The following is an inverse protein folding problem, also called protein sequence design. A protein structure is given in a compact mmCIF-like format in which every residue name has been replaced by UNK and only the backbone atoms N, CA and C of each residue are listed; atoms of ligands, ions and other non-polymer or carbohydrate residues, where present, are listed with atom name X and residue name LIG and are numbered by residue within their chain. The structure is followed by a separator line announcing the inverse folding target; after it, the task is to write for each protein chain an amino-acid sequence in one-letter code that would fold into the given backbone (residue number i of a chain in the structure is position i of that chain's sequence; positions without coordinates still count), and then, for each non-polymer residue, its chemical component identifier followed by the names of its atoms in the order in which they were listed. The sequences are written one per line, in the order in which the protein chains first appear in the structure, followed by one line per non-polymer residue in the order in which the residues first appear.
data_IF_835612203777
#
_entry.id   IF_835612203777
#
_cell.length_a   1.000
_cell.length_b   1.000
_cell.length_c   1.000
_cell.angle_alpha   90.00
_cell.angle_beta   90.00
_cell.angle_gamma   90.00
#
_symmetry.space_group_name_H-M   'P 1'
#
loop_
_entity.id
_entity.type
_entity.pdbx_description
1 polymer ?
#
# COMPACT_ATOMS: atom_id res chain seq x y z
N UNK A 1 4.07 -7.36 17.51
CA UNK A 1 3.80 -8.10 16.87
C UNK A 1 2.26 -7.88 16.29
N UNK A 2 2.15 -7.87 14.95
CA UNK A 2 0.79 -7.75 14.72
C UNK A 2 0.00 -9.53 14.96
N UNK A 3 -1.15 -8.90 15.64
CA UNK A 3 -2.40 -10.25 15.95
C UNK A 3 -2.37 -11.47 15.33
N UNK A 4 -2.45 -11.33 13.89
CA UNK A 4 -2.57 -12.31 12.72
C UNK A 4 -1.34 -13.03 12.85
N UNK A 5 -0.47 -12.36 12.82
CA UNK A 5 1.03 -12.51 12.60
C UNK A 5 1.66 -13.62 14.02
N UNK A 6 1.16 -13.65 14.84
CA UNK A 6 0.89 -14.23 15.93
C UNK A 6 -0.07 -16.28 15.89
N UNK A 7 -1.07 -15.37 15.22
CA UNK A 7 -1.98 -16.96 14.97
C UNK A 7 -1.29 -17.79 13.74
N UNK A 8 -0.55 -16.59 12.90
CA UNK A 8 0.53 -17.38 11.85
C UNK A 8 1.13 -18.85 12.32
N UNK A 9 1.90 -18.29 13.45
CA UNK A 9 2.67 -19.01 14.09
C UNK A 9 2.26 -20.25 15.10
N UNK A 10 1.37 -19.85 16.05
CA UNK A 10 0.46 -20.80 16.58
C UNK A 10 -0.37 -21.55 15.61
N UNK A 11 -0.76 -21.46 14.17
CA UNK A 11 -1.37 -22.48 13.48
C UNK A 11 -0.71 -22.99 12.84
N UNK A 12 0.76 -23.20 12.57
CA UNK A 12 2.30 -23.74 12.17
C UNK A 12 2.62 -24.44 13.53
N UNK A 13 2.63 -24.29 14.48
CA UNK A 13 3.34 -25.22 15.80
C UNK A 13 2.33 -26.03 15.54
N UNK A 14 0.62 -25.68 15.72
CA UNK A 14 -0.57 -26.78 15.93
C UNK A 14 -0.35 -27.64 14.95
N UNK A 15 -0.16 -27.04 13.93
CA UNK A 15 -0.07 -28.11 12.46
C UNK A 15 1.20 -29.31 12.41
N UNK A 16 2.35 -28.50 12.79
CA UNK A 16 3.75 -29.60 13.38
C UNK A 16 3.26 -30.88 14.25
N UNK A 17 2.32 -30.19 15.71
CA UNK A 17 2.31 -30.96 16.50
C UNK A 17 0.69 -31.65 16.31
N UNK A 18 0.16 -31.81 15.27
CA UNK A 18 -0.69 -32.53 14.52
C UNK A 18 0.31 -33.85 13.82
N UNK A 19 0.92 -33.31 13.25
CA UNK A 19 2.03 -34.18 11.98
C UNK A 19 2.93 -35.23 13.27
N UNK A 20 3.29 -34.80 14.15
CA UNK A 20 4.12 -35.44 15.44
C UNK A 20 2.91 -36.34 15.82
N UNK A 21 1.51 -35.82 16.64
CA UNK A 21 0.87 -36.70 17.24
C UNK A 21 0.41 -37.92 16.32
N UNK A 22 0.10 -37.63 15.05
CA UNK A 22 -0.19 -38.99 14.11
C UNK A 22 0.60 -39.78 13.77
N UNK A 23 2.32 -39.53 13.65
CA UNK A 23 3.49 -40.48 13.62
C UNK A 23 3.61 -41.23 14.82
N UNK A 24 3.21 -40.47 16.01
CA UNK A 24 3.73 -41.14 17.58
C UNK A 24 2.44 -42.58 17.33
N UNK A 25 1.06 -41.87 17.50
CA UNK A 25 -0.02 -42.05 18.01
C UNK A 25 -0.96 -42.93 16.97
N UNK A 26 -0.47 -42.99 15.40
CA UNK A 26 -1.59 -43.32 15.19
C UNK A 26 -2.33 -42.79 14.05
N UNK A 27 -2.86 -42.59 13.05
CA UNK A 27 -3.75 -41.84 11.78
C UNK A 27 -4.61 -41.32 12.76
N UNK A 28 -5.09 -39.75 12.27
CA UNK A 28 -6.27 -39.24 13.05
C UNK A 28 -7.53 -39.34 12.15
N UNK A 29 -8.69 -39.22 12.35
CA UNK A 29 -10.15 -39.25 11.47
C UNK A 29 -9.80 -38.16 10.27
N UNK A 30 -10.27 -38.93 8.72
CA UNK A 30 -9.54 -37.94 8.01
C UNK A 30 -9.92 -36.68 7.43
N UNK A 31 -11.26 -36.21 8.72
CA UNK A 31 -11.97 -34.93 8.15
C UNK A 31 -10.85 -33.65 9.07
N UNK A 32 -10.27 -34.49 10.28
CA UNK A 32 -9.71 -33.54 11.29
C UNK A 32 -8.09 -32.85 10.73
N UNK A 33 -7.45 -33.31 9.61
CA UNK A 33 -6.23 -33.06 8.95
C UNK A 33 -6.80 -32.32 7.79
N UNK A 34 -8.07 -32.70 7.09
CA UNK A 34 -8.55 -31.50 6.25
C UNK A 34 -9.33 -30.61 6.99
N UNK A 35 -9.87 -29.93 7.89
CA UNK A 35 -10.30 -29.15 8.71
C UNK A 35 -9.02 -27.95 9.00
N UNK A 36 -8.05 -28.84 9.32
CA UNK A 36 -6.83 -28.11 9.75
C UNK A 36 -5.93 -27.29 8.78
N UNK A 37 -5.80 -28.19 7.62
CA UNK A 37 -4.91 -27.74 5.79
C UNK A 37 -6.31 -26.77 5.53
N UNK A 38 -7.57 -26.43 5.65
CA UNK A 38 -8.60 -25.89 5.20
C UNK A 38 -8.12 -24.31 6.24
N UNK A 39 -8.55 -24.45 7.46
CA UNK A 39 -8.33 -23.52 8.44
C UNK A 39 -6.60 -23.10 7.92
N UNK A 40 -5.83 -23.77 8.18
CA UNK A 40 -4.41 -22.58 7.69
C UNK A 40 -4.00 -21.71 6.13
N UNK A 41 -5.05 -22.40 5.43
CA UNK A 41 -5.04 -21.77 3.74
C UNK A 41 -5.60 -21.05 3.88
N UNK A 42 -7.18 -20.86 4.97
CA UNK A 42 -7.98 -19.33 4.97
C UNK A 42 -6.72 -18.64 5.98
N UNK A 43 -6.30 -18.82 6.76
CA UNK A 43 -5.62 -18.02 7.39
C UNK A 43 -4.45 -17.55 6.89
N UNK A 44 -3.67 -18.05 5.79
CA UNK A 44 -2.76 -17.86 4.58
C UNK A 44 -3.53 -16.54 3.44
N UNK A 45 -4.62 -17.06 3.45
CA UNK A 45 -5.42 -15.92 2.01
C UNK A 45 -5.78 -14.91 2.57
N UNK A 46 -6.22 -14.85 4.08
CA UNK A 46 -6.49 -14.12 4.84
C UNK A 46 -5.51 -12.91 5.11
N UNK A 47 -4.19 -13.33 5.45
CA UNK A 47 -3.19 -12.23 5.39
C UNK A 47 -2.90 -11.87 3.87
N UNK A 48 -2.77 -12.87 3.05
CA UNK A 48 -2.42 -12.19 1.82
C UNK A 48 -3.35 -11.31 1.04
N UNK A 49 -4.81 -11.22 1.10
CA UNK A 49 -6.08 -10.04 0.52
C UNK A 49 -5.72 -8.94 2.05
N UNK A 50 -6.01 -9.16 3.38
CA UNK A 50 -6.06 -8.23 3.94
C UNK A 50 -4.80 -7.18 4.19
N UNK A 51 -4.07 -6.45 3.74
CA UNK A 51 -3.18 -5.77 4.55
C UNK A 51 -2.55 -5.26 5.24
N UNK A 52 -3.91 -4.94 6.01
CA UNK A 52 -4.19 -3.92 7.23
C UNK A 52 -3.88 -5.45 7.97
N UNK A 53 -4.18 -6.32 8.21
CA UNK A 53 -3.55 -7.58 9.16
C UNK A 53 -1.87 -7.36 9.57
N UNK A 54 -0.62 -7.09 8.98
CA UNK A 54 0.52 -7.31 9.11
C UNK A 54 0.84 -8.64 9.26
N UNK A 55 0.47 -9.27 8.59
CA UNK A 55 0.69 -11.01 9.07
C UNK A 55 2.16 -11.27 8.50
N UNK A 56 2.51 -10.74 7.37
CA UNK A 56 3.83 -10.65 6.49
C UNK A 56 4.62 -9.88 6.45
N UNK A 57 4.25 -8.71 6.83
CA UNK A 57 5.41 -7.19 6.57
C UNK A 57 4.31 -6.02 7.62
N UNK A 58 5.11 -5.49 8.33
CA UNK A 58 4.82 -4.66 8.98
C UNK A 58 4.05 -3.10 7.85
N UNK A 59 2.89 -2.78 8.39
CA UNK A 59 1.95 -2.04 7.51
C UNK A 59 1.38 -0.71 8.34
N UNK A 60 1.75 0.69 8.08
CA UNK A 60 1.16 1.43 8.51
C UNK A 60 -0.19 1.84 7.61
N UNK A 61 -1.53 1.81 8.66
CA UNK A 61 -2.42 1.75 7.44
C UNK A 61 -3.73 2.80 9.05
N UNK A 62 -2.87 3.36 9.75
CA UNK A 62 -3.58 4.80 10.38
C UNK A 62 -2.03 5.36 10.82
N UNK A 63 -2.42 6.89 11.09
CA UNK A 63 -1.45 7.36 11.70
C UNK A 63 -1.11 6.68 13.45
N UNK A 64 0.02 7.63 13.66
CA UNK A 64 0.10 7.06 15.41
C UNK A 64 -1.00 7.88 16.14
N UNK A 65 -1.46 7.58 17.55
CA UNK A 65 -2.34 7.94 18.18
C UNK A 65 -2.77 9.78 18.35
N UNK A 66 -1.37 10.24 18.14
CA UNK A 66 -1.02 11.74 18.37
C UNK A 66 -1.14 12.21 16.77
N UNK A 67 -1.73 11.55 16.15
CA UNK A 67 -1.78 12.08 14.37
C UNK A 67 -2.88 13.16 14.53
N UNK A 68 -2.35 14.43 14.01
CA UNK A 68 -3.45 15.13 13.33
C UNK A 68 -3.59 15.44 12.08
N UNK A 69 -5.24 15.30 11.70
CA UNK A 69 -5.35 15.33 10.02
C UNK A 69 -5.53 14.18 9.54
N UNK A 70 -6.12 14.06 8.25
CA UNK A 70 -6.31 12.89 7.28
C UNK A 70 -4.99 12.99 6.18
N UNK A 71 -4.66 11.69 5.80
CA UNK A 71 -3.92 11.40 4.84
C UNK A 71 -4.72 11.38 3.73
N UNK A 72 -4.91 11.59 2.85
CA UNK A 72 -5.57 11.65 1.44
C UNK A 72 -4.43 11.00 0.61
N UNK A 73 -4.93 9.61 0.25
CA UNK A 73 -3.59 8.71 -0.65
C UNK A 73 -4.32 8.78 -2.13
N UNK A 74 -3.92 8.54 -3.01
CA UNK A 74 -3.51 8.49 -4.40
C UNK A 74 -2.86 7.61 -4.97
N UNK A 75 -3.67 6.21 -5.83
CA UNK A 75 -2.84 5.31 -6.45
C UNK A 75 -3.18 5.13 -7.80
N UNK A 76 -2.46 4.49 -8.07
CA UNK A 76 -2.48 4.16 -10.18
C UNK A 76 -2.21 5.18 -10.72
N UNK A 77 -1.99 6.64 -10.28
CA UNK A 77 -1.12 7.72 -11.42
C UNK A 77 0.02 7.68 -11.24
N UNK A 78 0.39 8.88 -11.82
CA UNK A 78 0.22 10.20 -12.93
C UNK A 78 -0.84 9.70 -13.57
N UNK A 79 -2.04 10.48 -14.68
CA UNK A 79 -2.64 10.77 -14.89
C UNK A 79 -2.24 12.18 -15.61
N UNK A 80 -2.02 12.30 -17.12
CA UNK A 80 -1.73 13.71 -17.40
C UNK A 80 -3.24 14.39 -17.73
N UNK A 81 -4.51 13.62 -17.67
CA UNK A 81 -5.97 14.46 -17.58
C UNK A 81 -6.38 14.39 -16.24
N UNK A 82 -6.08 13.76 -15.27
CA UNK A 82 -7.06 13.43 -13.77
C UNK A 82 -6.40 14.43 -12.81
N UNK A 83 -4.73 13.63 -12.63
CA UNK A 83 -3.68 13.93 -11.92
C UNK A 83 -3.53 15.62 -11.70
N UNK A 84 -3.55 16.45 -12.36
CA UNK A 84 -3.87 18.11 -12.64
C UNK A 84 -4.70 18.76 -12.18
N UNK A 85 -6.29 18.02 -12.80
CA UNK A 85 -7.11 18.65 -11.87
C UNK A 85 -7.53 18.40 -10.20
N UNK A 86 -7.30 17.29 -9.97
CA UNK A 86 -6.77 16.39 -8.32
C UNK A 86 -5.81 17.61 -7.30
N UNK A 87 -4.94 18.02 -8.38
CA UNK A 87 -3.52 18.52 -7.77
C UNK A 87 -4.60 20.18 -7.54
N UNK A 88 -4.99 20.44 -8.40
CA UNK A 88 -6.05 22.07 -8.14
C UNK A 88 -6.65 22.34 -7.66
N UNK A 89 -8.03 20.93 -7.11
CA UNK A 89 -8.67 20.45 -6.13
C UNK A 89 -8.00 21.01 -4.70
N UNK A 90 -7.24 19.95 -4.57
CA UNK A 90 -6.43 20.12 -3.41
C UNK A 90 -5.63 20.91 -2.91
N UNK A 91 -5.41 22.37 -4.05
CA UNK A 91 -4.85 23.55 -3.34
C UNK A 91 -5.74 24.35 -2.83
N UNK A 92 -6.66 24.66 -3.43
CA UNK A 92 -8.31 25.26 -3.67
C UNK A 92 -8.90 24.88 -2.01
N UNK A 93 -8.70 23.82 -1.56
CA UNK A 93 -8.73 22.54 -0.56
C UNK A 93 -7.80 23.23 0.87
N UNK A 94 -6.48 23.80 0.45
CA UNK A 94 -5.54 23.98 1.18
C UNK A 94 -4.94 22.68 1.93
N UNK A 95 -4.60 21.77 0.95
CA UNK A 95 -4.97 20.07 1.45
C UNK A 95 -3.41 19.67 1.38
N UNK A 96 -2.76 18.68 2.02
CA UNK A 96 -2.27 18.07 1.27
C UNK A 96 -1.91 16.74 1.42
N UNK A 97 -1.56 15.65 0.02
CA UNK A 97 -1.72 14.63 0.08
C UNK A 97 -0.35 13.75 -0.28
N UNK A 98 -0.90 12.20 -0.04
CA UNK A 98 0.34 11.35 -0.88
C UNK A 98 -0.02 10.80 -1.96
N UNK A 99 1.08 10.88 -3.09
CA UNK A 99 0.40 9.78 -3.94
C UNK A 99 1.36 9.13 -4.24
N UNK A 100 0.49 7.40 -4.51
CA UNK A 100 1.69 6.01 -4.94
C UNK A 100 1.36 5.85 -6.04
N UNK A 101 2.38 6.33 -6.98
CA UNK A 101 2.91 6.60 -8.05
C UNK A 101 3.27 5.05 -8.87
N UNK A 102 2.09 4.60 -9.90
CA UNK A 102 2.99 3.61 -11.06
C UNK A 102 3.97 4.32 -11.74
N UNK A 103 5.23 4.30 -11.26
CA UNK A 103 6.90 4.50 -11.84
C UNK A 103 6.66 4.96 -13.54
N UNK A 104 6.44 3.35 -14.17
CA UNK A 104 6.44 3.50 -15.11
C UNK A 104 5.35 4.84 -15.85
N UNK A 105 4.17 5.27 -15.62
CA UNK A 105 2.94 6.42 -16.23
C UNK A 105 4.18 7.44 -15.78
N UNK A 106 5.09 7.11 -14.71
CA UNK A 106 5.58 8.72 -14.30
C UNK A 106 6.82 9.19 -15.09
N UNK A 107 7.03 8.54 -15.78
CA UNK A 107 8.09 8.77 -16.88
C UNK A 107 7.73 9.01 -18.43
N UNK A 108 6.44 9.15 -18.26
CA UNK A 108 6.06 9.93 -19.50
C UNK A 108 4.52 10.43 -19.27
N UNK A 109 4.33 11.91 -18.85
CA UNK A 109 5.22 12.91 -19.18
C UNK A 109 5.88 12.92 -17.35
N UNK A 110 7.00 12.93 -17.06
CA UNK A 110 8.10 12.97 -15.86
C UNK A 110 7.57 14.72 -15.42
N UNK A 111 6.99 15.86 -15.99
CA UNK A 111 6.84 16.89 -15.58
C UNK A 111 5.77 16.41 -14.57
N UNK A 112 5.10 16.40 -14.35
CA UNK A 112 4.08 15.68 -13.67
C UNK A 112 4.13 15.15 -12.47
N UNK A 113 5.53 14.78 -12.40
CA UNK A 113 5.21 14.24 -11.30
C UNK A 113 6.26 15.19 -10.50
N UNK A 114 7.43 15.87 -11.14
CA UNK A 114 7.60 17.16 -10.61
C UNK A 114 6.49 18.00 -10.09
N UNK A 115 5.75 18.18 -10.82
CA UNK A 115 4.16 19.31 -10.13
C UNK A 115 3.55 18.91 -9.22
N UNK A 116 3.86 17.42 -8.91
CA UNK A 116 3.14 16.56 -7.56
C UNK A 116 4.01 16.79 -6.46
N UNK A 117 5.41 16.88 -6.47
CA UNK A 117 6.64 17.45 -5.42
C UNK A 117 6.57 18.39 -4.97
N UNK A 118 6.77 19.64 -6.39
CA UNK A 118 6.40 21.10 -6.27
C UNK A 118 5.71 21.89 -5.51
N UNK A 119 4.29 21.10 -5.69
CA UNK A 119 3.02 21.66 -4.93
C UNK A 119 2.86 21.27 -3.33
N UNK A 120 4.06 20.35 -2.88
CA UNK A 120 4.35 19.71 -1.44
C UNK A 120 3.77 18.81 -1.40
N UNK A 121 3.53 17.83 -2.15
CA UNK A 121 2.87 16.43 -1.32
C UNK A 121 3.88 15.42 -1.21
N UNK A 122 3.87 14.24 -1.22
CA UNK A 122 4.24 13.27 -0.76
C UNK A 122 4.50 12.34 -1.60
N UNK A 123 5.34 11.42 -2.45
CA UNK A 123 5.40 10.60 -3.49
C UNK A 123 5.87 9.71 -2.53
N UNK A 124 5.07 8.29 -3.10
CA UNK A 124 5.43 7.13 -2.53
C UNK A 124 5.40 6.22 -4.16
N UNK A 125 5.90 4.67 -4.18
CA UNK A 125 5.82 3.89 -5.46
C UNK A 125 4.98 2.83 -5.55
N UNK A 126 4.00 2.34 -6.07
CA UNK A 126 3.04 1.37 -6.62
C UNK A 126 3.65 0.53 -7.13
N UNK A 127 4.61 0.42 -7.21
CA UNK A 127 5.48 -0.71 -8.17
C UNK A 127 6.18 -0.10 -9.41
N UNK A 128 6.27 -0.59 -10.51
CA UNK A 128 7.01 0.00 -11.84
C UNK A 128 6.31 0.03 -12.67
N UNK A 129 5.74 -1.37 -12.87
CA UNK A 129 4.51 -1.56 -13.64
C UNK A 129 2.87 -1.80 -13.18
N UNK A 130 2.93 -1.96 -12.34
CA UNK A 130 1.47 -2.72 -11.22
C UNK A 130 1.05 -3.93 -11.59
N UNK A 131 1.93 -4.73 -11.44
CA UNK A 131 1.77 -6.18 -11.66
C UNK A 131 0.94 -6.49 -10.62
N UNK A 132 -0.59 -7.03 -11.32
CA UNK A 132 -1.26 -7.79 -10.01
C UNK A 132 -0.76 -8.87 -9.29
N UNK A 133 -0.45 -9.42 -9.91
CA UNK A 133 0.33 -10.93 -9.30
C UNK A 133 1.75 -11.00 -8.96
N UNK A 134 2.09 -9.64 -8.42
CA UNK A 134 3.14 -9.15 -7.87
C UNK A 134 3.49 -9.91 -6.43
N UNK A 135 2.33 -10.38 -5.97
CA UNK A 135 2.25 -11.35 -4.41
C UNK A 135 3.39 -12.71 -4.98
N UNK A 136 3.02 -12.96 -5.88
CA UNK A 136 3.27 -14.59 -6.35
C UNK A 136 4.25 -14.62 -7.06
N UNK A 137 4.70 -13.77 -7.34
CA UNK A 137 6.01 -13.59 -8.08
C UNK A 137 7.59 -14.17 -7.13
N UNK A 138 8.50 -14.31 -7.94
CA UNK A 138 9.98 -14.77 -7.35
C UNK A 138 10.29 -13.00 -6.44
N UNK A 139 10.81 -13.70 -4.94
CA UNK A 139 11.63 -12.63 -4.09
C UNK A 139 12.70 -11.44 -4.71
N UNK A 140 13.14 -11.64 -5.98
CA UNK A 140 13.93 -11.20 -6.80
C UNK A 140 13.21 -10.51 -7.68
N UNK A 141 11.76 -11.21 -8.66
CA UNK A 141 11.43 -10.22 -9.19
C UNK A 141 10.62 -8.65 -8.65
N UNK A 142 10.17 -9.20 -7.56
CA UNK A 142 9.19 -8.51 -6.61
C UNK A 142 10.99 -7.15 -6.25
N UNK A 143 11.98 -7.78 -5.70
CA UNK A 143 13.07 -6.60 -5.65
C UNK A 143 12.84 -5.91 -6.88
N UNK A 144 13.23 -6.47 -8.09
CA UNK A 144 13.60 -5.53 -9.25
C UNK A 144 12.43 -5.06 -9.78
N UNK A 145 11.20 -5.06 -9.38
CA UNK A 145 9.79 -4.13 -9.43
C UNK A 145 10.13 -2.89 -8.95
N UNK A 146 10.49 -3.15 -7.71
CA UNK A 146 10.54 -1.66 -5.97
C UNK A 146 11.72 -1.25 -6.66
N UNK A 147 13.20 -2.01 -6.97
CA UNK A 147 14.22 -1.24 -7.28
C UNK A 147 13.77 0.35 -8.27
N UNK A 148 13.18 -1.12 -9.70
CA UNK A 148 13.15 0.27 -10.62
C UNK A 148 12.15 1.16 -10.52
N UNK A 149 11.26 1.06 -9.44
CA UNK A 149 10.21 1.74 -9.12
C UNK A 149 10.80 2.96 -8.34
N UNK A 150 11.53 2.80 -7.36
CA UNK A 150 12.40 4.02 -6.73
C UNK A 150 13.40 4.57 -7.53
N UNK A 151 13.96 3.99 -8.06
CA UNK A 151 15.11 4.49 -9.41
C UNK A 151 14.37 5.64 -10.02
N UNK A 152 13.53 5.20 -10.79
CA UNK A 152 12.78 6.09 -11.55
C UNK A 152 12.14 7.67 -11.20
N UNK A 153 11.25 7.40 -10.23
CA UNK A 153 10.96 8.21 -8.77
C UNK A 153 12.43 9.05 -8.36
N UNK A 154 13.17 8.53 -8.19
CA UNK A 154 14.33 8.92 -7.65
C UNK A 154 15.05 9.91 -8.89
N UNK A 155 15.07 9.19 -10.33
CA UNK A 155 15.48 10.02 -11.37
C UNK A 155 14.41 11.61 -11.71
N UNK A 156 13.53 11.63 -11.32
CA UNK A 156 12.52 12.71 -11.61
C UNK A 156 12.50 13.59 -10.93
N UNK A 157 12.64 13.67 -9.47
CA UNK A 157 12.58 14.15 -8.27
C UNK A 157 13.61 14.77 -7.31
N UNK A 158 14.93 13.78 -7.56
CA UNK A 158 15.95 13.98 -7.04
C UNK A 158 15.77 13.55 -5.67
N UNK A 159 14.66 12.98 -4.98
CA UNK A 159 14.22 12.62 -3.61
C UNK A 159 13.93 10.53 -3.95
N UNK A 160 14.56 9.86 -2.78
CA UNK A 160 14.29 8.87 -2.55
C UNK A 160 13.02 8.67 -2.20
N UNK A 161 11.94 8.03 -3.15
CA UNK A 161 11.07 8.03 -2.16
C UNK A 161 10.71 6.31 -1.00
N UNK A 162 10.34 6.93 0.09
CA UNK A 162 10.28 5.86 1.43
C UNK A 162 8.94 5.26 1.60
N UNK A 163 8.10 5.71 0.84
CA UNK A 163 6.49 5.26 0.91
C UNK A 163 6.25 3.88 -0.09
N UNK A 164 5.91 2.50 0.24
CA UNK A 164 5.85 1.86 -0.77
C UNK A 164 4.10 1.28 -0.75
N UNK A 165 3.18 1.46 -1.91
CA UNK A 165 2.26 -0.09 -1.29
C UNK A 165 1.98 -0.44 -2.43
N UNK A 166 1.67 -1.93 -2.13
CA UNK A 166 1.61 -2.71 -3.10
C UNK A 166 0.67 -2.93 -3.90
N UNK A 167 0.89 -3.17 -5.45
CA UNK A 167 -0.36 -3.20 -6.43
C UNK A 167 -1.63 -4.19 -5.84
N UNK A 168 -2.89 -3.50 -5.58
CA UNK A 168 -3.84 -4.17 -5.33
C UNK A 168 -3.77 -4.21 -3.79
N UNK A 169 -2.97 -3.90 -3.00
CA UNK A 169 -2.80 -4.03 -1.68
C UNK A 169 -2.55 -5.51 -0.96
N UNK A 170 -2.38 -6.74 -2.45
CA UNK A 170 -1.90 -7.77 -1.62
C UNK A 170 -0.59 -7.89 -1.42
N UNK A 171 0.22 -8.69 0.12
CA UNK A 171 1.35 -8.84 0.69
C UNK A 171 1.58 -10.22 0.55
N UNK A 172 2.56 -10.85 0.54
CA UNK A 172 2.76 -12.49 1.12
C UNK A 172 4.13 -12.61 1.73
N UNK A 173 4.45 -13.79 2.33
CA UNK A 173 5.73 -14.01 2.26
C UNK A 173 7.53 -13.44 1.24
N UNK A 174 7.25 -13.61 0.25
CA UNK A 174 8.13 -13.47 -0.94
C UNK A 174 8.11 -11.64 -1.25
N UNK A 175 7.03 -11.17 -0.97
CA UNK A 175 6.92 -9.19 -1.10
C UNK A 175 7.99 -9.01 0.50
N UNK A 176 7.57 -9.53 1.72
CA UNK A 176 8.20 -9.22 3.06
C UNK A 176 9.52 -9.59 3.13
N UNK A 177 10.07 -11.00 2.05
CA UNK A 177 11.50 -11.11 2.19
C UNK A 177 12.12 -10.16 0.93
N UNK A 178 11.43 -9.84 -0.25
CA UNK A 178 11.99 -8.48 -0.90
C UNK A 178 12.42 -7.49 -0.12
N UNK A 179 11.29 -6.63 0.59
CA UNK A 179 11.38 -5.58 0.99
C UNK A 179 12.71 -5.18 2.37
N UNK A 180 13.48 -6.65 2.84
CA UNK A 180 14.34 -6.83 3.66
C UNK A 180 15.18 -5.67 2.84
N UNK A 181 15.25 -5.76 1.47
CA UNK A 181 16.59 -4.82 0.82
C UNK A 181 16.50 -3.41 0.52
N UNK A 182 15.20 -3.25 1.30
CA UNK A 182 15.06 -1.70 0.99
C UNK A 182 14.73 -1.10 2.27
N UNK A 183 14.40 0.38 2.35
CA UNK A 183 14.07 1.44 3.43
C UNK A 183 12.85 2.11 2.90
N UNK A 184 11.96 1.23 2.87
CA UNK A 184 10.64 1.26 2.79
C UNK A 184 9.33 1.35 4.06
N UNK A 185 8.74 2.27 3.79
CA UNK A 185 7.32 1.90 4.76
C UNK A 185 6.57 1.33 3.93
N UNK A 186 5.63 0.29 4.07
CA UNK A 186 4.56 -0.92 3.80
C UNK A 186 3.61 -0.07 4.26
N UNK A 187 2.63 0.92 3.11
CA UNK A 187 1.19 1.64 3.39
C UNK A 187 -0.05 1.16 3.53
N UNK A 188 -0.73 0.81 3.85
CA UNK A 188 -2.42 0.25 4.40
C UNK A 188 -3.10 1.83 4.10
N UNK A 189 -4.65 1.23 4.26
CA UNK A 189 -5.47 2.49 4.70
C UNK A 189 -6.29 2.14 5.52
N UNK A 190 -6.82 2.84 5.90
CA UNK A 190 -7.85 2.38 7.34
C UNK A 190 -9.39 2.77 6.54
N UNK A 191 -9.25 3.37 5.17
CA UNK A 191 -10.17 3.79 4.75
C UNK A 191 -10.53 3.65 3.11
N UNK A 192 -11.27 2.59 2.63
CA UNK A 192 -11.11 2.29 1.20
C UNK A 192 -12.35 2.90 0.29
N UNK A 193 -12.07 3.93 -0.51
CA UNK A 193 -13.23 4.73 -0.90
C UNK A 193 -14.11 3.74 -2.24
N UNK A 194 -13.15 2.71 -2.95
CA UNK A 194 -13.83 1.65 -4.16
C UNK A 194 -14.12 2.88 -5.22
N UNK A 195 -13.49 3.86 -5.48
CA UNK A 195 -13.49 5.19 -5.99
C UNK A 195 -12.84 4.86 -7.59
N UNK A 196 -11.76 4.16 -7.62
CA UNK A 196 -10.90 3.68 -8.70
C UNK A 196 -11.85 2.43 -9.34
N UNK A 197 -12.89 2.00 -9.12
CA UNK A 197 -13.38 0.91 -10.08
C UNK A 197 -14.68 1.45 -11.23
N UNK A 198 -14.49 1.08 -12.11
CA UNK A 198 -14.98 1.42 -13.31
C UNK A 198 -17.22 1.59 -12.98
N UNK A 199 -17.04 3.04 -13.14
CA UNK A 199 -18.91 3.03 -12.99
C UNK A 199 -19.02 3.14 -11.48
N UNK A 200 -18.27 3.60 -10.45
CA UNK A 200 -18.11 3.80 -9.24
C UNK A 200 -19.38 5.10 -8.56
N UNK A 201 -19.61 5.06 -7.49
CA UNK A 201 -20.92 6.70 -7.75
C UNK A 201 -20.23 6.99 -6.75
N UNK A 202 -19.98 8.53 -7.15
CA UNK A 202 -19.27 9.57 -6.15
C UNK A 202 -19.81 9.74 -4.67
N UNK A 203 -21.07 9.59 -4.99
CA UNK A 203 -21.82 9.72 -3.78
C UNK A 203 -21.46 8.65 -2.37
N UNK A 204 -21.63 7.42 -2.97
CA UNK A 204 -21.39 6.12 -2.16
C UNK A 204 -19.38 6.79 -1.96
N UNK A 205 -19.12 6.91 -2.73
CA UNK A 205 -17.28 7.17 -2.30
C UNK A 205 -17.43 8.39 -1.32
N UNK A 206 -18.20 9.34 -1.44
CA UNK A 206 -18.38 10.34 -0.05
C UNK A 206 -18.98 10.08 0.96
N UNK A 207 -20.16 8.79 0.83
CA UNK A 207 -20.32 8.34 2.04
C UNK A 207 -19.21 7.52 2.92
N UNK A 208 -18.49 7.20 2.08
CA UNK A 208 -17.24 5.63 2.45
C UNK A 208 -16.31 6.63 3.43
N UNK A 209 -16.45 7.75 2.60
CA UNK A 209 -14.91 8.70 3.41
C UNK A 209 -15.67 9.09 4.48
N UNK A 210 -16.77 10.00 4.42
CA UNK A 210 -17.45 10.75 5.84
C UNK A 210 -17.20 9.92 7.04
N UNK A 211 -17.80 8.74 6.55
CA UNK A 211 -17.65 7.37 7.96
C UNK A 211 -16.41 7.48 8.39
N UNK A 212 -15.31 7.75 7.88
CA UNK A 212 -14.03 7.13 8.36
C UNK A 212 -13.37 8.61 8.69
N UNK A 213 -13.82 9.37 8.37
CA UNK A 213 -13.43 10.93 8.61
C UNK A 213 -12.63 10.84 10.18
N UNK A 214 -11.96 10.91 10.36
CA UNK A 214 -10.69 11.32 11.99
C UNK A 214 -9.64 11.44 11.94
N UNK A 215 -8.72 11.94 12.51
CA UNK A 215 -7.61 12.08 12.98
C UNK A 215 -7.05 10.99 12.89
N UNK A 216 -5.62 11.11 12.05
CA UNK A 216 -4.91 9.74 11.64
C UNK A 216 -5.54 8.40 10.72
N UNK A 217 -6.42 9.12 10.20
CA UNK A 217 -7.09 8.58 9.19
C UNK A 217 -6.37 8.22 7.73
N UNK A 218 -6.13 7.47 7.01
CA UNK A 218 -5.57 7.29 6.15
C UNK A 218 -6.73 6.70 4.83
N UNK A 219 -7.10 7.26 3.85
CA UNK A 219 -7.73 7.13 2.90
C UNK A 219 -7.21 6.92 1.13
N UNK A 220 -7.84 6.15 1.18
CA UNK A 220 -7.05 5.23 -0.21
C UNK A 220 -8.52 5.93 -1.18
N UNK A 221 -7.65 6.74 -2.27
CA UNK A 221 -8.46 7.13 -3.36
C UNK A 221 -7.36 6.98 -4.61
N UNK A 222 -8.05 7.20 -5.51
CA UNK A 222 -7.24 6.95 -7.07
C UNK A 222 -7.31 8.35 -7.56
N UNK A 223 -6.34 8.28 -8.28
CA UNK A 223 -5.82 9.63 -9.78
C UNK A 223 -5.89 9.57 -10.78
N UNK A 224 -6.01 8.19 -10.93
CA UNK A 224 -6.16 7.81 -12.23
C UNK A 224 -6.44 5.84 -12.38
N UNK A 225 -7.22 5.55 -13.30
CA UNK A 225 -7.25 4.35 -13.69
C UNK A 225 -5.72 3.34 -13.53
N UNK A 226 -6.16 1.77 -13.68
CA UNK A 226 -4.57 1.46 -13.57
C UNK A 226 -4.57 1.32 -15.02
N UNK A 227 -5.44 1.18 -15.36
CA UNK A 227 -5.43 1.13 -17.33
C UNK A 227 -5.46 2.17 -18.04
N UNK A 228 -5.57 3.16 -17.33
CA UNK A 228 -6.34 4.56 -18.05
C UNK A 228 -7.68 4.63 -19.12
N UNK A 229 -8.58 3.24 -18.60
CA UNK A 229 -9.58 2.95 -19.31
C UNK A 229 -10.86 3.92 -18.87
N UNK A 230 -10.80 4.46 -17.80
CA UNK A 230 -11.94 5.38 -17.18
C UNK A 230 -11.37 6.22 -15.99
N UNK A 231 -12.61 7.67 -15.91
CA UNK A 231 -12.37 8.20 -14.70
C UNK A 231 -12.83 7.87 -13.62
N UNK A 232 -11.37 8.03 -12.64
CA UNK A 232 -11.45 7.94 -10.84
C UNK A 232 -13.12 8.33 -10.50
N UNK A 233 -14.08 8.10 -9.58
CA UNK A 233 -15.10 8.39 -9.20
C UNK A 233 -14.49 10.00 -7.73
N UNK A 234 -13.34 9.58 -7.40
CA UNK A 234 -12.11 10.64 -6.47
C UNK A 234 -12.58 11.99 -7.23
N UNK A 235 -12.39 12.41 -8.36
CA UNK A 235 -12.14 13.47 -9.28
C UNK A 235 -13.28 14.56 -8.71
N UNK A 236 -14.75 13.60 -8.36
CA UNK A 236 -16.03 14.55 -8.52
C UNK A 236 -16.40 14.20 -6.99
N UNK A 237 -15.56 13.90 -6.16
CA UNK A 237 -16.12 13.37 -5.21
C UNK A 237 -15.13 14.33 -4.04
N UNK A 238 -14.18 14.63 -4.19
CA UNK A 238 -12.70 15.08 -3.42
C UNK A 238 -13.34 16.82 -2.85
N UNK A 239 -13.88 17.48 -4.09
CA UNK A 239 -14.96 18.73 -3.36
C UNK A 239 -15.51 18.79 -2.35
N UNK A 240 -16.47 17.81 -2.05
CA UNK A 240 -17.58 17.13 -0.99
C UNK A 240 -16.23 16.41 -0.02
N UNK A 241 -15.40 15.51 0.02
CA UNK A 241 -14.28 15.04 0.96
C UNK A 241 -13.99 16.18 1.33
N UNK A 242 -13.44 17.45 0.44
CA UNK A 242 -12.68 18.48 1.27
C UNK A 242 -13.37 19.31 2.45
N UNK A 243 -14.70 19.48 1.69
CA UNK A 243 -15.76 20.05 2.29
C UNK A 243 -16.19 19.74 3.60
N UNK A 244 -16.39 18.21 3.44
CA UNK A 244 -16.54 17.51 4.73
C UNK A 244 -15.09 17.45 6.03
N UNK A 245 -13.80 17.21 5.49
CA UNK A 245 -12.77 17.40 6.21
C UNK A 245 -12.64 19.13 7.01
N UNK A 246 -12.96 19.90 6.39
CA UNK A 246 -13.35 21.35 6.87
C UNK A 246 -14.29 21.24 7.57
N UNK A 247 -15.25 20.73 7.86
CA UNK A 247 -16.53 20.97 8.69
C UNK A 247 -16.51 20.29 10.11
N UNK A 248 -15.11 19.45 9.69
CA UNK A 248 -14.50 17.97 11.45
C UNK A 248 -13.52 18.71 11.59
N UNK A 249 -12.98 20.06 11.22
CA UNK A 249 -11.85 20.78 11.76
C UNK A 249 -9.97 19.70 11.36
N UNK A 250 -10.58 18.83 10.05
CA UNK A 250 -9.25 18.21 9.61
C UNK A 250 -8.81 18.47 8.71
N UNK A 251 -7.80 18.56 8.77
CA UNK A 251 -6.87 18.97 7.64
C UNK A 251 -5.99 17.65 7.11
N UNK A 252 -5.85 18.49 5.62
CA UNK A 252 -5.10 17.07 4.84
C UNK A 252 -3.90 17.35 5.20
N UNK A 253 -3.11 16.11 5.73
CA UNK A 253 -1.79 16.25 5.53
C UNK A 253 -0.96 15.40 4.34
N UNK A 254 0.45 15.02 4.55
CA UNK A 254 1.48 13.95 4.16
C UNK A 254 1.55 13.34 4.85
N UNK A 255 1.22 11.94 4.22
CA UNK A 255 1.32 10.73 4.88
C UNK A 255 2.98 10.79 5.80
N UNK A 256 4.19 10.93 5.31
CA UNK A 256 5.37 11.03 5.55
C UNK A 256 5.57 12.13 6.68
N UNK A 257 4.56 12.23 7.29
CA UNK A 257 4.70 13.97 8.12
C UNK A 257 4.82 13.17 9.16
N UNK A 258 3.85 11.94 9.58
CA UNK A 258 3.60 11.22 10.42
C UNK A 258 4.70 9.87 10.80
N UNK A 259 5.66 9.65 9.70
CA UNK A 259 6.32 8.77 9.89
C UNK A 259 7.83 8.77 10.67
N UNK A 260 7.74 9.99 11.31
CA UNK A 260 9.21 10.37 12.33
C UNK A 260 10.55 10.87 11.23
N UNK A 261 11.11 11.37 11.75
CA UNK A 261 12.67 11.71 11.39
C UNK A 261 13.95 10.63 11.90
N UNK A 262 13.11 9.55 12.73
CA UNK A 262 14.11 8.81 13.79
C UNK A 262 13.78 7.20 12.79
N UNK A 263 14.11 6.93 11.55
CA UNK A 263 14.31 5.87 10.94
C UNK A 263 15.72 6.04 10.92
N UNK A 264 16.74 5.14 11.93
CA UNK A 264 17.84 4.79 12.37
C UNK A 264 17.98 3.44 10.90
N UNK A 265 18.72 4.54 9.62
CA UNK A 265 18.96 3.83 8.47
C UNK A 265 19.18 1.90 8.83
N UNK A 266 18.18 1.04 8.35
CA UNK A 266 18.08 -0.31 8.46
C UNK A 266 19.46 -0.65 8.13
N UNK A 267 20.63 -1.27 8.41
CA UNK A 267 21.91 -1.40 7.64
C UNK A 267 21.74 -2.15 6.47
N UNK A 268 22.02 -1.86 5.57
CA UNK A 268 21.95 -2.48 4.13
C UNK A 268 22.71 -3.54 3.93
N UNK A 269 22.18 -4.56 4.11
CA UNK A 269 23.07 -6.00 3.60
C UNK A 269 23.26 -5.55 1.85
N UNK A 270 24.67 -5.65 1.69
CA UNK A 270 25.67 -5.76 0.73
C UNK A 270 24.62 -6.70 -0.02
N UNK A 271 24.04 -6.72 -1.26
CA UNK A 271 23.50 -7.25 -2.28
C UNK A 271 24.87 -8.06 -2.50
N UNK A 272 24.98 -9.60 -1.99
CA UNK A 272 25.94 -10.13 -3.15
C UNK A 272 25.77 -10.53 -4.75
N UNK A 273 26.37 -9.82 -5.21
CA UNK A 273 26.51 -9.61 -6.92
C UNK A 273 27.10 -10.79 -7.08
N UNK A 274 26.04 -11.90 -7.52
CA UNK A 274 26.51 -13.12 -8.08
C UNK A 274 27.18 -12.85 -9.11
N UNK A 275 28.65 -12.36 -9.53
CA UNK A 275 29.34 -12.71 -10.76
C UNK A 275 28.69 -13.44 -11.41
N UNK A 276 28.02 -13.10 -13.02
CA UNK A 276 27.45 -14.15 -13.93
C UNK A 276 28.97 -14.28 -14.21
N UNK A 277 29.10 -15.75 -14.24
CA UNK A 277 30.06 -16.56 -15.01
C UNK A 277 30.18 -16.56 -16.50
N UNK A 278 30.61 -16.07 -17.15
CA UNK A 278 30.77 -15.95 -18.78
C UNK A 278 30.62 -17.18 -19.48
#
# INVERSE_FOLDING_TARGET
MPPARVALYVATIGALGLIARTLIFGPLPFYVPLAAVAGYLLLLGAGVAFLRLGMFVDVVWRGPDEARGVALTFDDGPSPEHTPQILDLLDAGRAKATFFVIAKKALAPPELLRSIAARGHAIGVHGYDHDRLLSLRSPQRVSDDIEKAIDAVTSITGERPVLYRPPVGLTSPRIAQALEWFDVTVVGWSVRALDGVKGASPDRVITRVKRGLRDGAIILLHDAAERDDHRPASLDALPKILEAMRLHDLEGVRLDAWLGTERAPRRRRKKKRRKAHA
#
